data_IF_253998730323
#
_entry.id   IF_253998730323
#
_cell.length_a   1.000
_cell.length_b   1.000
_cell.length_c   1.000
_cell.angle_alpha   90.00
_cell.angle_beta   90.00
_cell.angle_gamma   90.00
#
_symmetry.space_group_name_H-M   'P 1'
#
loop_
_entity.id
_entity.type
_entity.pdbx_description
1 polymer ?
#
# COMPACT_ATOMS: atom_id res chain seq x y z
N UNK A 1 0.15 -13.19 -9.87
CA UNK A 1 1.11 -12.19 -10.28
C UNK A 1 1.15 -11.24 -10.28
N UNK A 2 0.81 -10.24 -8.96
CA UNK A 2 0.94 -9.34 -8.61
C UNK A 2 2.66 -9.20 -8.58
N UNK A 3 3.77 -8.14 -8.65
CA UNK A 3 4.44 -7.78 -8.12
C UNK A 3 4.30 -7.01 -7.08
N UNK A 4 5.04 -7.43 -5.69
CA UNK A 4 4.44 -6.76 -4.38
C UNK A 4 5.57 -6.29 -3.88
N UNK A 5 6.12 -4.60 -3.54
CA UNK A 5 7.08 -4.35 -2.89
C UNK A 5 6.99 -4.44 -1.34
N UNK A 6 7.74 -5.22 -0.40
CA UNK A 6 8.11 -5.39 0.88
C UNK A 6 8.84 -4.86 1.49
N UNK A 7 8.64 -4.22 2.77
CA UNK A 7 9.63 -3.49 3.78
C UNK A 7 9.99 -4.66 4.63
N UNK A 8 10.03 -6.04 4.37
CA UNK A 8 10.78 -7.48 5.09
C UNK A 8 12.38 -8.15 5.28
N UNK A 9 12.30 -8.59 6.11
CA UNK A 9 13.71 -9.21 6.41
C UNK A 9 13.29 -10.75 5.03
N UNK A 10 14.29 -10.75 4.00
CA UNK A 10 13.96 -11.70 3.02
C UNK A 10 14.36 -13.14 3.79
N UNK A 11 15.14 -13.21 4.37
CA UNK A 11 15.17 -14.69 6.04
C UNK A 11 13.99 -14.74 6.39
N UNK A 12 12.55 -14.19 6.62
CA UNK A 12 11.65 -14.46 7.03
C UNK A 12 10.30 -14.68 6.63
N UNK A 13 10.74 -14.48 5.05
CA UNK A 13 9.89 -14.51 3.82
C UNK A 13 9.04 -16.06 4.08
N UNK A 14 8.06 -16.34 4.13
CA UNK A 14 7.53 -17.19 3.65
C UNK A 14 6.62 -17.53 2.96
N UNK A 15 7.79 -18.14 1.51
CA UNK A 15 7.73 -18.29 -0.39
C UNK A 15 8.36 -19.21 -0.24
N UNK A 16 8.15 -20.03 -1.62
CA UNK A 16 8.70 -20.78 -1.97
C UNK A 16 10.20 -20.90 -2.21
N UNK A 17 10.54 -19.86 -2.52
CA UNK A 17 12.44 -19.26 -3.09
C UNK A 17 12.47 -18.47 -2.47
N UNK A 18 13.67 -17.82 -2.05
CA UNK A 18 14.45 -16.28 -1.54
C UNK A 18 15.20 -16.61 -3.10
N UNK A 19 15.86 -15.21 -3.17
CA UNK A 19 16.82 -14.92 -3.95
C UNK A 19 17.72 -14.22 -2.97
N UNK A 20 19.55 -14.69 -3.57
CA UNK A 20 20.93 -14.38 -2.67
C UNK A 20 21.39 -13.53 -3.69
N UNK A 21 21.65 -12.24 -3.74
CA UNK A 21 22.31 -11.67 -4.06
C UNK A 21 24.08 -12.25 -3.70
N UNK A 22 24.47 -13.20 -4.19
CA UNK A 22 25.87 -13.87 -4.34
C UNK A 22 26.76 -13.01 -4.95
N UNK A 23 28.13 -13.65 -4.73
CA UNK A 23 29.00 -13.71 -5.59
C UNK A 23 29.82 -14.54 -6.86
N UNK A 24 30.50 -14.41 -7.61
CA UNK A 24 30.50 -15.94 -8.71
C UNK A 24 30.98 -17.03 -8.08
N UNK A 25 31.91 -16.72 -6.92
CA UNK A 25 32.36 -17.97 -5.69
C UNK A 25 31.25 -18.76 -4.76
N UNK A 26 29.72 -17.96 -5.04
CA UNK A 26 28.73 -18.62 -4.51
C UNK A 26 28.96 -18.28 -2.69
N UNK A 27 30.52 -18.15 -2.13
CA UNK A 27 30.94 -17.76 -0.90
C UNK A 27 29.99 -16.86 -0.17
N UNK A 28 30.12 -17.07 1.32
CA UNK A 28 29.35 -16.09 2.14
C UNK A 28 30.08 -14.90 1.95
N UNK A 29 29.11 -13.75 1.89
CA UNK A 29 29.39 -12.61 1.93
C UNK A 29 29.20 -11.74 3.06
N UNK A 30 28.92 -10.32 2.82
CA UNK A 30 28.34 -9.49 3.20
C UNK A 30 26.95 -9.45 3.55
N UNK A 31 25.94 -8.58 3.90
CA UNK A 31 24.80 -7.83 3.72
C UNK A 31 24.33 -9.43 3.59
N UNK A 32 22.93 -9.27 2.91
CA UNK A 32 21.77 -10.27 2.57
C UNK A 32 22.59 -11.77 2.51
N UNK A 33 23.62 -11.64 1.59
CA UNK A 33 23.94 -13.42 1.31
C UNK A 33 24.64 -13.81 2.43
N UNK A 34 25.24 -12.94 3.28
CA UNK A 34 25.76 -13.06 4.95
C UNK A 34 24.68 -13.34 6.21
N UNK A 35 23.69 -12.72 6.09
CA UNK A 35 22.04 -13.33 6.89
C UNK A 35 21.72 -14.14 6.46
N UNK A 36 21.28 -14.85 4.68
CA UNK A 36 20.79 -16.00 4.53
C UNK A 36 21.54 -17.38 4.27
N UNK A 37 23.20 -16.91 4.77
CA UNK A 37 23.98 -18.14 5.20
C UNK A 37 23.95 -18.57 6.68
N UNK A 38 23.72 -17.14 7.11
CA UNK A 38 23.49 -18.04 8.97
C UNK A 38 22.17 -18.22 9.33
N UNK A 39 20.83 -17.48 8.36
CA UNK A 39 19.61 -18.00 8.69
C UNK A 39 19.50 -19.73 8.37
N UNK A 40 19.83 -20.24 6.82
CA UNK A 40 19.84 -21.89 6.66
C UNK A 40 20.79 -22.60 7.49
N UNK A 41 21.81 -22.13 7.96
CA UNK A 41 23.18 -22.60 8.21
C UNK A 41 24.22 -22.76 7.45
N UNK A 42 25.53 -22.17 7.94
CA UNK A 42 26.67 -21.68 7.26
C UNK A 42 27.13 -22.83 6.48
N UNK A 43 27.56 -24.08 7.13
CA UNK A 43 28.12 -24.81 7.13
C UNK A 43 27.26 -26.01 6.25
N UNK A 44 25.86 -26.05 5.89
CA UNK A 44 25.24 -26.91 5.15
C UNK A 44 24.91 -25.85 3.68
N UNK A 45 24.76 -24.59 3.42
CA UNK A 45 24.73 -23.70 2.64
C UNK A 45 25.94 -24.01 1.70
N UNK A 46 27.27 -23.91 2.70
CA UNK A 46 28.43 -23.70 2.08
C UNK A 46 28.69 -24.97 0.75
N UNK A 47 28.75 -26.17 1.64
CA UNK A 47 28.82 -27.54 0.73
C UNK A 47 27.34 -27.58 -0.14
N UNK A 48 26.20 -26.63 -0.66
CA UNK A 48 25.63 -26.98 -1.75
C UNK A 48 26.13 -25.90 -2.35
N UNK A 49 25.98 -24.73 -2.04
CA UNK A 49 27.32 -23.61 -3.03
C UNK A 49 28.47 -24.42 -3.56
N UNK A 50 29.05 -25.03 -2.96
CA UNK A 50 30.59 -25.79 -3.58
C UNK A 50 30.40 -26.39 -4.67
N UNK A 51 29.23 -26.90 -4.81
CA UNK A 51 28.72 -27.95 -6.27
C UNK A 51 28.39 -27.14 -7.00
N UNK A 52 28.14 -25.99 -7.07
CA UNK A 52 27.98 -25.41 -8.17
C UNK A 52 28.59 -24.09 -8.61
N UNK A 53 29.93 -23.56 -7.52
CA UNK A 53 31.00 -22.88 -7.33
C UNK A 53 31.70 -22.84 -8.72
N UNK A 54 32.37 -22.04 -9.65
CA UNK A 54 32.03 -21.10 -9.79
C UNK A 54 30.93 -20.90 -11.20
N UNK A 55 29.90 -19.46 -10.77
CA UNK A 55 29.32 -19.25 -11.50
C UNK A 55 29.56 -17.56 -12.51
N UNK A 56 29.21 -17.08 -13.32
CA UNK A 56 29.36 -16.48 -14.17
C UNK A 56 28.20 -15.15 -13.55
N UNK A 57 28.85 -14.16 -14.04
CA UNK A 57 28.10 -12.59 -13.58
C UNK A 57 26.42 -12.81 -14.32
N UNK A 58 25.46 -12.56 -13.91
CA UNK A 58 23.84 -12.68 -14.62
C UNK A 58 23.64 -14.30 -14.30
N UNK A 59 24.36 -15.25 -13.88
CA UNK A 59 23.61 -16.77 -14.19
C UNK A 59 23.33 -16.96 -12.80
N UNK A 60 21.93 -18.03 -12.48
CA UNK A 60 21.76 -18.23 -11.57
C UNK A 60 21.64 -19.60 -11.32
N UNK A 61 21.78 -20.57 -9.67
CA UNK A 61 21.73 -21.69 -9.62
C UNK A 61 20.65 -21.39 -8.31
N UNK A 62 20.35 -23.11 -7.81
CA UNK A 62 19.03 -23.40 -6.89
C UNK A 62 19.59 -24.42 -5.61
N UNK A 63 19.19 -24.21 -4.37
CA UNK A 63 19.96 -25.02 -3.33
C UNK A 63 18.60 -24.44 -2.74
N UNK A 64 18.51 -26.06 -1.38
CA UNK A 64 17.71 -26.00 -0.59
C UNK A 64 17.52 -25.05 0.35
N UNK A 65 16.29 -24.72 1.24
CA UNK A 65 16.62 -23.32 2.06
C UNK A 65 17.13 -23.69 3.35
N UNK A 66 17.25 -25.21 3.68
CA UNK A 66 17.62 -25.52 5.02
C UNK A 66 17.07 -25.32 6.51
N UNK A 67 17.32 -24.37 6.80
CA UNK A 67 16.34 -23.64 8.08
C UNK A 67 15.64 -22.38 7.90
N UNK A 68 15.23 -22.00 6.68
CA UNK A 68 14.94 -21.18 6.18
C UNK A 68 13.31 -21.48 6.02
N UNK A 69 12.43 -20.39 6.12
CA UNK A 69 10.72 -20.80 6.07
C UNK A 69 10.94 -21.02 4.16
N UNK A 70 11.81 -20.74 3.38
CA UNK A 70 11.65 -21.27 2.53
C UNK A 70 12.14 -22.43 1.65
N UNK A 71 11.71 -22.97 0.82
CA UNK A 71 11.86 -24.33 0.34
C UNK A 71 13.29 -24.55 -0.12
N UNK A 72 13.48 -23.33 -1.16
CA UNK A 72 14.60 -22.71 -1.80
C UNK A 72 15.78 -21.82 -1.54
N UNK A 73 16.44 -21.41 -1.88
CA UNK A 73 17.21 -20.23 -2.11
C UNK A 73 17.77 -20.81 -3.89
N UNK A 74 17.67 -19.58 -4.06
CA UNK A 74 18.34 -19.54 -5.75
C UNK A 74 19.31 -18.22 -5.78
N UNK A 75 20.33 -18.71 -6.20
CA UNK A 75 21.91 -18.08 -5.61
C UNK A 75 22.25 -17.51 -7.16
N UNK A 76 22.17 -15.92 -7.42
CA UNK A 76 22.39 -15.59 -8.49
C UNK A 76 23.64 -14.10 -8.07
N UNK A 77 24.60 -14.12 -9.36
CA UNK A 77 25.87 -13.57 -9.39
C UNK A 77 25.89 -12.08 -9.93
N UNK A 78 24.83 -11.19 -9.00
CA UNK A 78 25.21 -9.64 -9.77
C UNK A 78 26.13 -9.19 -10.49
N UNK A 79 26.26 -8.06 -10.94
CA UNK A 79 27.26 -7.07 -11.45
C UNK A 79 27.44 -5.96 -10.49
N UNK A 80 28.80 -6.10 -10.59
CA UNK A 80 29.53 -4.62 -9.90
C UNK A 80 29.66 -3.61 -10.69
N UNK A 81 28.63 -2.44 -10.31
CA UNK A 81 29.12 -1.65 -11.38
C UNK A 81 29.73 -0.33 -11.20
N UNK A 82 30.41 0.08 -12.25
CA UNK A 82 31.41 0.75 -12.78
C UNK A 82 30.42 2.14 -12.97
N UNK A 83 29.94 2.70 -14.50
CA UNK A 83 29.91 3.53 -15.02
C UNK A 83 28.45 3.18 -16.11
N UNK A 84 27.69 2.02 -15.92
CA UNK A 84 26.50 1.46 -16.74
C UNK A 84 26.66 1.32 -18.10
N UNK A 85 28.49 1.38 -19.10
CA UNK A 85 28.56 0.95 -20.41
C UNK A 85 29.43 -0.66 -20.18
N UNK A 86 29.37 -1.23 -19.45
CA UNK A 86 30.29 -2.78 -19.23
C UNK A 86 29.13 -3.70 -19.36
N UNK A 87 27.97 -3.81 -19.62
CA UNK A 87 26.79 -4.57 -19.97
C UNK A 87 26.43 -5.12 -18.60
N UNK A 88 26.33 -4.19 -17.56
CA UNK A 88 25.64 -3.80 -16.23
C UNK A 88 24.11 -3.83 -15.99
N UNK A 89 23.97 -3.25 -16.90
CA UNK A 89 22.12 -3.10 -16.85
C UNK A 89 21.63 -4.78 -17.46
N UNK A 90 22.38 -5.31 -18.82
CA UNK A 90 22.37 -6.63 -19.26
C UNK A 90 21.74 -7.39 -18.01
N UNK A 91 23.44 -7.67 -17.72
CA UNK A 91 23.69 -9.01 -16.12
C UNK A 91 22.41 -9.11 -15.25
N UNK A 92 22.27 -7.79 -14.41
CA UNK A 92 21.62 -7.18 -14.02
C UNK A 92 20.07 -7.99 -14.24
N UNK A 93 19.47 -8.04 -15.23
CA UNK A 93 18.22 -8.24 -16.03
C UNK A 93 18.49 -9.89 -15.98
N UNK A 94 19.11 -10.25 -16.88
CA UNK A 94 19.66 -11.81 -16.24
C UNK A 94 19.51 -12.49 -14.74
N UNK A 95 20.40 -11.52 -13.87
CA UNK A 95 19.95 -12.57 -12.53
C UNK A 95 18.45 -12.71 -12.32
N UNK A 96 17.43 -10.97 -12.17
CA UNK A 96 16.09 -11.69 -11.86
C UNK A 96 15.74 -12.27 -13.21
N UNK A 97 15.80 -12.39 -14.18
CA UNK A 97 15.36 -13.64 -15.42
C UNK A 97 15.86 -14.98 -15.21
N UNK A 98 16.87 -15.74 -14.75
CA UNK A 98 17.52 -16.36 -14.63
C UNK A 98 16.43 -17.09 -13.31
N UNK A 99 17.09 -16.48 -11.96
CA UNK A 99 16.23 -16.22 -11.24
C UNK A 99 14.70 -16.58 -10.95
N UNK A 100 13.71 -16.23 -12.08
CA UNK A 100 12.20 -16.68 -12.19
C UNK A 100 12.20 -17.44 -12.96
N UNK A 101 13.16 -18.07 -14.23
CA UNK A 101 12.82 -19.25 -14.84
C UNK A 101 13.40 -20.50 -13.61
N UNK A 102 14.32 -20.34 -12.90
CA UNK A 102 14.80 -21.74 -12.11
C UNK A 102 13.55 -21.74 -10.99
N UNK A 103 12.78 -20.52 -10.50
CA UNK A 103 11.86 -20.92 -9.36
C UNK A 103 10.44 -21.33 -10.54
N UNK A 104 10.50 -21.17 -11.51
CA UNK A 104 9.19 -21.66 -12.29
C UNK A 104 9.41 -23.17 -12.59
N UNK A 105 10.71 -23.59 -13.31
CA UNK A 105 10.99 -24.90 -13.12
C UNK A 105 10.97 -25.72 -12.19
N UNK A 106 10.87 -25.15 -10.74
CA UNK A 106 10.92 -26.04 -9.68
C UNK A 106 9.67 -26.21 -9.15
N UNK A 107 8.46 -24.90 -10.08
CA UNK A 107 6.75 -25.27 -9.69
C UNK A 107 7.32 -24.47 -8.18
N UNK A 108 8.04 -23.62 -7.87
CA UNK A 108 7.30 -22.55 -7.03
C UNK A 108 6.24 -21.71 -7.35
N UNK A 109 5.31 -21.55 -6.87
CA UNK A 109 4.42 -20.41 -7.04
C UNK A 109 4.75 -19.12 -6.26
N UNK A 110 5.79 -18.73 -5.21
CA UNK A 110 6.24 -17.38 -4.85
C UNK A 110 7.99 -17.74 -4.83
N UNK A 111 8.14 -16.35 -5.07
CA UNK A 111 9.29 -15.95 -5.13
C UNK A 111 10.16 -14.85 -3.99
N UNK A 112 10.99 -14.36 -3.33
CA UNK A 112 11.19 -12.96 -2.94
C UNK A 112 12.82 -12.84 -3.17
N UNK A 113 12.66 -11.80 -3.90
CA UNK A 113 14.29 -10.79 -4.43
C UNK A 113 14.42 -9.70 -3.35
N UNK A 114 15.84 -10.05 -3.31
CA UNK A 114 16.40 -8.40 -2.66
C UNK A 114 16.66 -7.86 -3.87
N UNK A 115 16.90 -6.28 -3.20
CA UNK A 115 17.36 -5.56 -4.69
C UNK A 115 18.65 -5.63 -4.98
N UNK A 116 19.17 -6.33 -6.24
CA UNK A 116 20.34 -6.97 -6.44
C UNK A 116 21.65 -5.83 -6.99
N UNK A 117 22.93 -6.23 -6.88
CA UNK A 117 24.12 -4.99 -6.49
C UNK A 117 23.63 -4.01 -5.96
N UNK A 118 22.84 -3.42 -5.64
CA UNK A 118 22.03 -1.73 -5.34
C UNK A 118 22.78 -1.97 -3.32
N UNK A 119 23.75 -2.56 -2.97
CA UNK A 119 24.31 -2.50 -1.72
C UNK A 119 25.76 -2.48 -2.16
N UNK A 120 26.99 -3.87 -2.18
CA UNK A 120 28.05 -3.65 -1.52
C UNK A 120 28.36 -3.85 -3.20
N UNK A 121 27.87 -3.94 -4.16
CA UNK A 121 28.02 -3.77 -5.21
C UNK A 121 27.80 -2.67 -6.43
N UNK A 122 27.10 -1.50 -5.32
CA UNK A 122 27.71 -0.31 -5.99
C UNK A 122 26.21 0.38 -6.82
N UNK A 123 25.61 -0.39 -7.36
CA UNK A 123 24.94 -0.10 -8.23
C UNK A 123 24.23 0.48 -8.13
N UNK A 124 23.10 1.91 -8.78
CA UNK A 124 22.49 3.13 -8.39
C UNK A 124 21.31 2.67 -8.13
N UNK A 125 21.06 2.71 -6.83
CA UNK A 125 19.81 2.25 -6.01
C UNK A 125 18.57 2.14 -7.07
N UNK A 126 18.27 3.21 -7.55
CA UNK A 126 16.81 3.89 -8.31
C UNK A 126 17.17 3.38 -9.63
N UNK A 127 18.29 2.69 -10.62
CA UNK A 127 18.61 2.04 -11.67
C UNK A 127 18.31 0.82 -11.15
N UNK A 128 18.86 0.25 -10.29
CA UNK A 128 18.34 -1.49 -10.06
C UNK A 128 17.46 -1.18 -9.72
N UNK A 129 16.37 -0.63 -8.98
CA UNK A 129 14.88 -1.15 -9.08
C UNK A 129 14.29 -1.10 -10.09
N UNK A 130 14.45 0.24 -11.03
CA UNK A 130 14.36 0.35 -12.70
C UNK A 130 14.08 -1.12 -13.25
N UNK A 131 15.31 -1.47 -13.12
CA UNK A 131 15.62 -2.71 -13.78
C UNK A 131 14.82 -4.18 -13.33
N UNK A 132 14.97 -3.61 -12.15
CA UNK A 132 14.39 -4.86 -11.46
C UNK A 132 12.52 -5.09 -11.62
N UNK A 133 12.32 -3.91 -11.50
CA UNK A 133 10.31 -4.04 -11.74
C UNK A 133 10.26 -3.76 -13.61
N UNK A 134 11.05 -3.49 -14.10
CA UNK A 134 10.49 -3.69 -15.38
C UNK A 134 10.95 -5.52 -15.74
N UNK A 135 11.69 -5.57 -15.71
CA UNK A 135 12.31 -7.53 -15.69
C UNK A 135 11.37 -8.31 -15.14
N UNK A 136 11.03 -7.97 -13.90
CA UNK A 136 10.33 -8.80 -13.05
C UNK A 136 8.68 -8.51 -14.03
N UNK A 137 8.21 -7.29 -14.52
CA UNK A 137 6.70 -7.16 -15.06
C UNK A 137 6.81 -8.23 -16.70
N UNK A 138 7.94 -7.34 -17.45
CA UNK A 138 8.27 -8.60 -18.20
C UNK A 138 8.15 -9.83 -18.30
N UNK A 139 8.79 -10.97 -17.20
CA UNK A 139 8.64 -12.42 -17.00
C UNK A 139 7.20 -12.52 -16.54
N UNK A 140 6.62 -11.48 -15.73
CA UNK A 140 5.46 -11.84 -15.19
C UNK A 140 3.77 -11.68 -16.44
N UNK A 141 4.34 -10.77 -17.45
CA UNK A 141 3.90 -10.35 -18.95
C UNK A 141 3.29 -11.84 -19.55
N UNK A 142 5.08 -12.26 -19.78
CA UNK A 142 5.07 -13.24 -20.62
C UNK A 142 4.74 -15.17 -19.55
N UNK A 143 5.14 -14.96 -18.43
CA UNK A 143 4.52 -16.18 -17.99
C UNK A 143 2.65 -16.01 -17.80
N UNK A 144 1.94 -15.14 -17.74
CA UNK A 144 0.73 -15.17 -17.92
C UNK A 144 0.00 -15.87 -19.12
N UNK A 145 0.52 -15.42 -20.29
CA UNK A 145 -0.09 -16.41 -21.16
C UNK A 145 0.64 -17.79 -21.47
N UNK A 146 1.36 -17.84 -20.57
CA UNK A 146 1.87 -19.51 -20.90
C UNK A 146 1.32 -20.06 -19.69
N UNK A 147 0.51 -19.30 -19.02
CA UNK A 147 -0.11 -20.13 -17.59
C UNK A 147 0.43 -20.54 -16.38
N UNK A 148 1.77 -20.16 -15.95
CA UNK A 148 2.77 -20.07 -14.97
C UNK A 148 1.96 -18.52 -14.32
N UNK A 149 1.11 -18.67 -13.02
CA UNK A 149 0.91 -17.89 -12.07
C UNK A 149 2.38 -18.35 -10.73
N UNK A 150 3.28 -16.67 -10.77
CA UNK A 150 3.97 -16.50 -9.97
C UNK A 150 3.65 -15.48 -9.15
N UNK A 151 4.31 -15.30 -7.95
CA UNK A 151 3.45 -14.21 -7.13
C UNK A 151 5.28 -13.76 -6.46
N UNK A 152 5.66 -12.47 -6.91
CA UNK A 152 6.78 -12.01 -6.72
C UNK A 152 6.77 -10.88 -5.68
N UNK A 153 7.81 -11.21 -4.36
CA UNK A 153 7.86 -9.83 -3.66
C UNK A 153 9.38 -9.33 -3.97
N UNK A 154 9.62 -7.90 -3.63
CA UNK A 154 10.36 -7.28 -3.89
C UNK A 154 10.92 -6.75 -2.52
N UNK A 155 12.02 -7.06 -1.66
CA UNK A 155 12.28 -7.20 -0.53
C UNK A 155 13.55 -6.09 -0.37
N UNK A 156 13.08 -4.48 -0.15
CA UNK A 156 13.58 -3.18 -0.09
C UNK A 156 13.73 -2.73 1.64
N UNK A 157 15.09 -3.15 2.25
CA UNK A 157 15.31 -2.45 3.61
C UNK A 157 15.03 -1.31 3.39
N UNK A 158 15.40 -0.10 3.06
CA UNK A 158 16.09 0.82 2.79
C UNK A 158 15.37 1.93 2.43
N UNK A 159 15.59 3.12 3.07
CA UNK A 159 14.27 4.71 2.90
C UNK A 159 15.06 4.85 1.17
N UNK A 160 16.29 4.81 1.07
CA UNK A 160 16.95 5.55 0.18
C UNK A 160 16.78 4.84 -0.71
N UNK A 161 16.11 3.86 -1.28
CA UNK A 161 16.60 2.91 -2.84
C UNK A 161 15.90 3.82 -3.69
N UNK A 162 14.74 4.59 -2.78
CA UNK A 162 14.28 5.06 -4.15
C UNK A 162 14.42 6.69 -4.60
N UNK A 163 15.63 6.75 -4.97
CA UNK A 163 16.05 8.29 -5.84
C UNK A 163 15.15 8.12 -7.52
N UNK A 164 14.24 8.39 -7.43
CA UNK A 164 13.86 9.11 -8.69
C UNK A 164 13.58 10.32 -8.83
N UNK A 165 13.54 11.09 -9.88
CA UNK A 165 13.60 12.67 -10.33
C UNK A 165 13.12 13.45 -8.84
N UNK A 166 14.43 13.79 -8.49
CA UNK A 166 14.23 14.96 -7.76
C UNK A 166 12.93 16.04 -7.99
N UNK A 167 12.66 16.42 -9.75
CA UNK A 167 11.70 16.93 -9.73
C UNK A 167 10.31 16.30 -9.52
N UNK A 168 9.85 15.14 -9.12
CA UNK A 168 8.43 14.64 -9.41
C UNK A 168 8.39 14.64 -7.50
N UNK A 169 9.33 14.19 -6.59
CA UNK A 169 9.53 14.18 -5.03
C UNK A 169 9.46 15.96 -4.59
N UNK A 170 10.20 16.87 -5.52
CA UNK A 170 9.68 18.45 -4.87
C UNK A 170 7.96 18.70 -5.81
N UNK A 171 7.64 18.50 -6.83
CA UNK A 171 6.88 18.60 -7.21
C UNK A 171 5.55 17.95 -6.30
N UNK A 172 5.57 16.72 -5.95
CA UNK A 172 4.88 15.99 -5.08
C UNK A 172 5.23 16.45 -3.47
N UNK A 173 6.09 17.19 -2.94
CA UNK A 173 6.65 17.70 -1.87
C UNK A 173 5.43 19.11 -1.56
N UNK A 174 5.60 19.45 -3.05
CA UNK A 174 5.34 21.25 -2.61
C UNK A 174 3.17 20.98 -3.05
N UNK A 175 2.66 19.81 -3.22
CA UNK A 175 1.36 20.01 -3.66
C UNK A 175 0.84 19.28 -2.48
N UNK A 176 1.73 18.23 -1.71
CA UNK A 176 1.48 17.72 -0.25
C UNK A 176 1.56 19.04 1.05
N UNK A 177 2.63 19.85 0.75
CA UNK A 177 2.47 21.28 1.79
C UNK A 177 1.47 22.63 1.45
N UNK A 178 1.13 22.09 0.22
CA UNK A 178 -0.19 22.73 -0.42
C UNK A 178 -1.48 22.77 0.83
N UNK A 179 -1.60 21.16 0.51
CA UNK A 179 -2.97 20.99 1.62
C UNK A 179 -2.58 20.53 3.16
N UNK A 180 -1.68 20.34 3.52
CA UNK A 180 -0.90 20.12 4.66
C UNK A 180 -0.60 21.37 5.88
N UNK A 181 0.29 22.27 4.98
CA UNK A 181 0.29 23.76 5.82
C UNK A 181 -0.98 24.30 6.41
N UNK A 182 -2.13 24.24 5.60
CA UNK A 182 -3.26 24.81 6.34
C UNK A 182 -3.72 24.22 7.57
N UNK A 183 -3.68 23.57 8.15
CA UNK A 183 -4.45 22.46 8.70
C UNK A 183 -3.11 22.61 10.22
N UNK A 184 -2.40 22.58 10.11
CA UNK A 184 -1.21 22.66 11.04
C UNK A 184 -0.14 23.77 11.92
N UNK A 185 -1.10 25.15 11.71
CA UNK A 185 -0.38 25.69 12.59
C UNK A 185 -1.54 26.68 13.66
N UNK A 186 -2.58 26.33 13.53
CA UNK A 186 -3.56 27.15 13.86
C UNK A 186 -4.76 25.99 14.47
N UNK A 187 -4.60 24.37 14.00
CA UNK A 187 -5.41 23.40 14.20
C UNK A 187 -5.61 22.43 15.49
N UNK A 188 -4.55 22.46 15.75
CA UNK A 188 -4.71 21.53 17.50
C UNK A 188 -4.84 22.09 18.67
N UNK A 189 -4.82 23.54 18.60
CA UNK A 189 -5.77 24.48 19.50
C UNK A 189 -7.10 24.31 19.28
N UNK A 190 -7.47 24.61 17.96
CA UNK A 190 -8.75 24.61 18.05
C UNK A 190 -9.88 23.26 17.63
N UNK A 191 -9.13 22.29 16.94
CA UNK A 191 -10.22 21.00 17.26
C UNK A 191 -9.67 20.77 19.06
N UNK A 192 -9.28 20.87 19.64
CA UNK A 192 -9.07 20.24 21.20
C UNK A 192 -10.01 21.30 22.15
N UNK A 193 -10.28 22.59 21.80
CA UNK A 193 -11.25 23.75 22.26
C UNK A 193 -12.65 22.93 21.58
N UNK A 194 -12.91 22.38 20.28
CA UNK A 194 -14.37 22.22 19.91
C UNK A 194 -14.42 21.03 20.51
N UNK A 195 -13.87 19.72 20.78
CA UNK A 195 -13.83 18.31 21.41
C UNK A 195 -13.93 18.77 22.59
N UNK A 196 -13.45 19.70 23.38
CA UNK A 196 -13.56 20.44 25.12
C UNK A 196 -14.89 20.93 25.36
N UNK A 197 -15.92 21.67 24.15
CA UNK A 197 -16.90 22.51 23.98
C UNK A 197 -17.95 21.56 23.96
N UNK A 198 -17.82 20.42 22.92
CA UNK A 198 -18.96 19.46 22.86
C UNK A 198 -18.95 18.51 24.26
N UNK A 199 -17.97 18.24 24.82
CA UNK A 199 -18.04 17.77 26.20
C UNK A 199 -18.75 18.28 27.32
N UNK A 200 -18.34 19.69 27.26
CA UNK A 200 -19.18 20.51 28.32
C UNK A 200 -21.11 20.33 27.83
N UNK A 201 -21.15 20.04 26.77
CA UNK A 201 -22.67 19.85 26.63
C UNK A 201 -22.99 18.22 27.32
N UNK A 202 -22.26 17.45 26.98
CA UNK A 202 -22.53 15.94 27.67
C UNK A 202 -22.22 16.24 29.28
N UNK A 203 -21.62 16.66 30.49
CA UNK A 203 -21.70 16.69 31.24
C UNK A 203 -22.85 17.67 32.47
N UNK A 204 -23.59 18.38 31.67
CA UNK A 204 -24.57 19.22 31.92
C UNK A 204 -25.79 18.32 32.29
N UNK A 205 -25.59 17.42 32.78
CA UNK A 205 -26.86 16.64 33.21
C UNK A 205 -26.86 16.76 34.69
N UNK A 206 -28.35 17.59 35.10
CA UNK A 206 -28.59 17.80 36.28
C UNK A 206 -28.27 16.62 37.66
N UNK A 207 -27.45 16.81 38.62
CA UNK A 207 -27.35 16.00 40.08
C UNK A 207 -27.90 16.57 41.07
N UNK A 208 -28.74 15.72 41.65
CA UNK A 208 -29.19 16.60 43.18
C UNK A 208 -28.32 16.15 44.19
N UNK A 209 -28.98 17.31 45.52
CA UNK A 209 -28.42 16.86 46.59
C UNK A 209 -26.83 18.52 46.50
N UNK A 210 -27.15 19.11 47.43
CA UNK A 210 -26.40 19.71 48.36
C UNK A 210 -25.85 19.61 49.97
N UNK A 211 -24.94 19.35 50.68
CA UNK A 211 -24.41 20.00 51.85
C UNK A 211 -22.83 19.99 51.29
N UNK A 212 -22.32 20.80 52.26
CA UNK A 212 -22.57 21.58 53.60
C UNK A 212 -21.58 23.05 53.27
N UNK A 213 -21.56 23.31 54.83
CA UNK A 213 -21.88 25.07 55.24
C UNK A 213 -20.80 26.40 55.17
N UNK A 214 -20.98 27.53 55.59
CA UNK A 214 -20.77 28.87 56.20
C UNK A 214 -19.30 29.15 55.67
N UNK A 215 -19.13 30.22 55.25
CA UNK A 215 -19.98 31.33 55.56
C UNK A 215 -19.24 32.61 55.86
N UNK A 216 -19.64 34.24 55.80
CA UNK A 216 -19.07 35.32 56.22
C UNK A 216 -18.39 35.64 55.57
N UNK A 217 -17.79 37.04 54.85
CA UNK A 217 -18.85 38.44 54.43
C UNK A 217 -18.68 38.73 53.44
N UNK A 218 -19.21 39.90 52.67
CA UNK A 218 -20.20 41.25 53.29
C UNK A 218 -21.00 41.90 52.01
N UNK A 219 -21.44 42.76 52.10
CA UNK A 219 -22.50 43.67 51.31
C UNK A 219 -21.63 45.12 51.08
N UNK A 220 -22.19 45.83 50.15
CA UNK A 220 -23.89 46.24 49.75
C UNK A 220 -24.15 46.67 48.82
N UNK A 221 -25.84 45.70 48.47
CA UNK A 221 -26.75 46.82 48.48
C UNK A 221 -27.01 48.06 47.70
N UNK A 222 -27.99 47.47 46.54
CA UNK A 222 -29.24 48.93 46.01
C UNK A 222 -30.08 48.20 45.69
N UNK A 223 -31.85 48.66 46.00
CA UNK A 223 -32.91 47.89 46.09
C UNK A 223 -33.65 48.58 44.63
N UNK A 224 -34.40 47.14 44.50
CA UNK A 224 -35.66 47.67 43.34
C UNK A 224 -36.06 46.45 43.09
N UNK A 225 -37.25 45.95 44.05
CA UNK A 225 -38.46 45.93 43.83
C UNK A 225 -39.75 44.53 43.38
N UNK A 226 -40.58 45.07 43.72
CA UNK A 226 -41.43 43.14 43.56
C UNK A 226 -42.50 43.36 42.23
N UNK A 227 -42.59 41.88 42.16
CA UNK A 227 -43.66 41.96 40.70
C UNK A 227 -43.75 40.42 40.39
N UNK A 228 -44.60 39.56 40.83
CA UNK A 228 -45.32 38.27 40.53
C UNK A 228 -44.60 37.21 40.41
N UNK A 229 -44.88 35.81 40.71
CA UNK A 229 -44.59 34.47 40.40
C UNK A 229 -45.38 34.37 39.62
N UNK A 230 -45.01 33.83 37.90
CA UNK A 230 -46.37 33.13 37.75
C UNK A 230 -45.92 31.26 37.84
N UNK A 231 -47.13 31.05 38.40
CA UNK A 231 -47.16 28.95 38.69
C UNK A 231 -46.82 28.62 37.58
N UNK A 232 -45.75 28.02 36.73
CA UNK A 232 -45.61 27.41 35.93
C UNK A 232 -46.14 25.43 36.20
N UNK A 233 -47.34 24.80 35.45
CA UNK A 233 -47.25 23.55 35.79
C UNK A 233 -46.68 22.59 34.85
N UNK A 234 -46.08 22.04 35.33
CA UNK A 234 -45.28 20.75 35.09
C UNK A 234 -45.81 20.19 33.66
N UNK A 235 -45.35 19.81 32.30
CA UNK A 235 -45.62 19.14 31.06
C UNK A 235 -45.59 17.74 31.25
N UNK A 236 -46.72 16.99 30.95
CA UNK A 236 -46.51 15.94 30.72
C UNK A 236 -45.86 14.78 30.17
N UNK A 237 -44.92 13.37 30.51
CA UNK A 237 -44.44 12.44 29.91
C UNK A 237 -43.88 12.49 28.41
N UNK A 238 -42.66 12.53 28.25
CA UNK A 238 -41.77 11.99 26.72
C UNK A 238 -42.51 11.15 26.24
N UNK A 239 -42.64 10.92 24.99
CA UNK A 239 -43.13 9.51 23.99
C UNK A 239 -42.43 8.57 24.13
N UNK A 240 -42.89 7.49 23.89
CA UNK A 240 -42.02 6.04 23.81
C UNK A 240 -41.34 5.95 22.86
N UNK A 241 -40.44 5.45 22.32
CA UNK A 241 -39.67 4.96 20.32
C UNK A 241 -40.62 4.15 20.11
N UNK A 242 -41.20 4.66 18.78
CA UNK A 242 -42.08 4.21 17.93
C UNK A 242 -41.39 2.76 17.11
N UNK A 243 -42.16 1.74 17.38
CA UNK A 243 -41.25 0.04 16.79
C UNK A 243 -40.93 0.68 15.21
N UNK A 244 -40.04 0.22 14.90
CA UNK A 244 -38.64 -0.31 13.42
C UNK A 244 -39.49 -0.68 13.02
N UNK A 245 -40.21 -0.10 11.34
CA UNK A 245 -40.67 -0.83 10.92
C UNK A 245 -39.91 -1.83 10.01
N UNK A 246 -40.31 -2.54 9.04
CA UNK A 246 -39.78 -3.03 8.08
C UNK A 246 -39.37 -2.15 7.33
N UNK A 247 -38.16 -2.10 6.32
CA UNK A 247 -37.79 -1.20 5.07
C UNK A 247 -38.87 -2.25 4.06
N UNK A 248 -39.47 -1.31 3.29
CA UNK A 248 -39.90 -2.37 1.74
C UNK A 248 -39.13 -2.29 1.24
N UNK A 249 -39.21 -3.70 0.41
CA UNK A 249 -38.25 -4.35 -0.16
C UNK A 249 -38.50 -3.28 -2.09
N UNK A 250 -39.62 -2.44 -2.48
CA UNK A 250 -39.20 -1.39 -2.95
C UNK A 250 -38.35 -0.67 -2.81
N UNK A 251 -37.75 -0.01 -1.59
CA UNK A 251 -36.58 1.23 -1.73
C UNK A 251 -35.09 -0.07 -1.83
N UNK A 252 -34.97 -1.11 -1.37
CA UNK A 252 -34.07 -1.90 -2.04
C UNK A 252 -33.67 -2.53 -3.19
N UNK A 253 -34.90 -2.25 -4.36
CA UNK A 253 -34.81 -2.25 -5.62
C UNK A 253 -34.42 -0.93 -5.84
N UNK A 254 -34.06 0.27 -5.18
CA UNK A 254 -33.77 1.38 -5.81
C UNK A 254 -32.17 1.52 -5.57
N UNK A 255 -31.32 0.75 -5.48
CA UNK A 255 -30.19 0.82 -5.31
C UNK A 255 -29.07 1.32 -6.31
N UNK A 256 -27.80 1.78 -5.89
CA UNK A 256 -27.34 2.51 -7.02
C UNK A 256 -26.32 1.60 -7.99
N UNK A 257 -25.79 1.69 -9.05
CA UNK A 257 -25.66 0.71 -10.03
C UNK A 257 -24.64 0.28 -9.51
N UNK A 258 -24.46 -1.64 -9.55
CA UNK A 258 -23.23 -2.16 -8.69
C UNK A 258 -21.63 -1.55 -9.30
N UNK A 259 -20.93 -1.96 -8.74
CA UNK A 259 -19.79 -1.52 -8.71
C UNK A 259 -19.00 -1.92 -10.19
N UNK A 260 -19.10 -3.59 -10.58
CA UNK A 260 -18.59 -4.30 -11.80
C UNK A 260 -18.80 -3.91 -12.97
N UNK A 261 -20.62 -3.19 -12.70
CA UNK A 261 -21.36 -2.70 -14.15
C UNK A 261 -20.85 -1.65 -14.48
N UNK A 262 -20.36 -0.32 -13.80
CA UNK A 262 -19.85 0.77 -13.99
C UNK A 262 -18.33 0.30 -14.29
N UNK A 263 -17.25 -0.82 -13.98
CA UNK A 263 -15.86 -0.98 -13.86
C UNK A 263 -15.95 -1.60 -15.56
N UNK A 264 -17.40 -2.38 -15.75
CA UNK A 264 -16.67 -3.08 -17.54
C UNK A 264 -16.99 -2.25 -18.03
N UNK A 265 -18.24 -1.30 -17.86
CA UNK A 265 -18.65 0.39 -18.87
C UNK A 265 -17.54 1.07 -19.61
N UNK A 266 -16.56 1.38 -18.24
CA UNK A 266 -15.33 1.90 -17.94
C UNK A 266 -14.10 1.33 -18.76
N UNK A 267 -13.97 -0.06 -18.68
CA UNK A 267 -13.17 -0.68 -19.38
C UNK A 267 -13.36 -1.17 -21.08
N UNK A 268 -14.94 -0.98 -21.42
CA UNK A 268 -15.08 -0.78 -22.77
C UNK A 268 -15.08 0.74 -23.13
N UNK A 269 -15.76 1.42 -22.37
CA UNK A 269 -15.42 2.95 -22.96
C UNK A 269 -13.91 3.68 -23.59
N UNK A 270 -12.88 2.98 -22.01
CA UNK A 270 -11.83 3.07 -22.61
C UNK A 270 -10.55 2.56 -23.47
N UNK A 271 -11.56 1.44 -23.54
CA UNK A 271 -10.69 0.75 -25.25
C UNK A 271 -9.97 -0.13 -24.59
N UNK A 272 -9.76 -0.91 -23.18
CA UNK A 272 -9.00 -2.01 -22.84
C UNK A 272 -9.64 -3.18 -22.95
N UNK A 273 -8.93 -4.35 -22.80
CA UNK A 273 -9.05 -5.42 -22.51
C UNK A 273 -9.34 -6.18 -20.96
N UNK A 274 -10.12 -6.71 -20.41
CA UNK A 274 -9.87 -6.88 -18.94
C UNK A 274 -8.22 -7.74 -18.34
N UNK A 275 -7.41 -8.04 -19.94
CA UNK A 275 -6.28 -8.45 -19.41
C UNK A 275 -5.14 -7.38 -19.54
N UNK A 276 -5.21 -6.56 -20.11
CA UNK A 276 -4.71 -5.51 -20.07
C UNK A 276 -4.85 -4.54 -18.53
N UNK A 277 -6.21 -4.44 -17.78
CA UNK A 277 -6.45 -3.81 -17.14
C UNK A 277 -5.84 -4.18 -15.52
N UNK A 278 -6.30 -5.92 -15.64
CA UNK A 278 -5.87 -5.86 -14.21
C UNK A 278 -3.92 -6.37 -14.33
N UNK A 279 -3.65 -6.54 -15.59
CA UNK A 279 -2.03 -6.14 -15.62
C UNK A 279 -1.52 -5.22 -15.31
N UNK A 280 -1.86 -4.01 -15.90
CA UNK A 280 -1.82 -2.69 -15.77
C UNK A 280 -2.44 -1.79 -13.90
N UNK A 281 -3.04 -2.89 -13.51
CA UNK A 281 -3.75 -2.64 -12.31
C UNK A 281 -2.80 -3.55 -10.92
N UNK A 282 -1.93 -4.13 -11.47
CA UNK A 282 -0.91 -5.20 -10.73
C UNK A 282 -1.70 -6.16 -9.85
N UNK A 283 -2.79 -6.13 -10.40
CA UNK A 283 -3.52 -7.05 -9.68
C UNK A 283 -3.80 -8.51 -9.82
N UNK A 284 -3.84 -9.71 -9.10
CA UNK A 284 -4.06 -11.06 -9.68
C UNK A 284 -5.52 -11.21 -10.21
N UNK A 285 -5.31 -11.95 -11.04
CA UNK A 285 -6.72 -12.21 -12.41
C UNK A 285 -7.75 -12.70 -11.80
N UNK A 286 -7.15 -13.84 -10.62
CA UNK A 286 -8.69 -14.14 -9.55
C UNK A 286 -8.96 -13.47 -9.02
N UNK A 287 -8.56 -12.41 -8.41
CA UNK A 287 -9.30 -11.15 -7.93
C UNK A 287 -9.51 -10.30 -8.51
N UNK A 288 -9.26 -9.77 -10.40
CA UNK A 288 -10.01 -8.80 -10.83
C UNK A 288 -10.98 -10.39 -11.25
N UNK A 289 -11.29 -11.53 -11.62
CA UNK A 289 -12.22 -12.05 -11.66
C UNK A 289 -13.71 -12.30 -10.65
N UNK A 290 -13.45 -12.18 -9.29
CA UNK A 290 -13.98 -11.81 -8.46
C UNK A 290 -14.80 -10.62 -8.74
N UNK A 291 -13.93 -9.55 -8.39
CA UNK A 291 -14.45 -8.03 -9.20
C UNK A 291 -15.22 -8.34 -10.36
N UNK A 292 -15.14 -8.68 -11.00
CA UNK A 292 -15.80 -8.85 -12.34
C UNK A 292 -17.40 -9.62 -11.65
N UNK A 293 -17.54 -10.80 -11.29
CA UNK A 293 -18.72 -11.73 -11.06
C UNK A 293 -19.77 -10.83 -10.13
N UNK A 294 -19.30 -9.94 -9.59
CA UNK A 294 -20.09 -8.98 -8.86
C UNK A 294 -21.20 -10.21 -7.62
N UNK A 295 -20.83 -11.07 -7.63
CA UNK A 295 -20.97 -11.92 -6.40
C UNK A 295 -20.98 -11.12 -5.04
N UNK A 296 -21.28 -10.15 -5.10
CA UNK A 296 -21.50 -9.55 -3.72
C UNK A 296 -20.17 -8.74 -2.81
N UNK A 297 -19.27 -8.84 -4.04
CA UNK A 297 -17.92 -8.46 -3.49
C UNK A 297 -17.19 -7.26 -4.21
N UNK A 298 -17.21 -6.43 -3.03
CA UNK A 298 -16.85 -4.93 -2.99
C UNK A 298 -15.34 -5.15 -3.31
N UNK A 299 -14.69 -4.18 -3.79
CA UNK A 299 -12.72 -4.19 -4.02
C UNK A 299 -12.55 -3.40 -2.69
N UNK A 300 -11.62 -3.56 -2.30
CA UNK A 300 -10.62 -2.33 -1.48
C UNK A 300 -10.05 -1.20 -2.03
N UNK A 301 -10.59 0.44 -1.01
CA UNK A 301 -10.41 1.38 -2.12
C UNK A 301 -9.07 1.48 -2.64
N UNK A 302 -8.27 0.80 -2.07
CA UNK A 302 -6.83 0.55 -2.67
C UNK A 302 -6.79 -0.19 -4.43
N UNK A 303 -7.91 -1.04 -4.76
CA UNK A 303 -7.67 -1.79 -5.01
C UNK A 303 -8.81 -1.11 -6.28
N UNK A 304 -9.82 -0.03 -5.77
CA UNK A 304 -10.58 0.85 -7.03
C UNK A 304 -9.78 2.06 -7.57
N UNK A 305 -9.09 2.08 -6.82
CA UNK A 305 -7.46 3.55 -7.39
C UNK A 305 -6.70 2.68 -7.94
N UNK A 306 -6.44 1.41 -8.04
CA UNK A 306 -5.52 0.71 -8.62
C UNK A 306 -6.71 0.19 -9.84
N UNK A 307 -7.46 0.59 -10.17
CA UNK A 307 -8.29 0.36 -11.43
C UNK A 307 -8.41 1.37 -11.75
N UNK A 308 -8.77 2.42 -11.28
CA UNK A 308 -8.88 4.00 -12.18
C UNK A 308 -7.44 4.25 -12.66
N UNK A 309 -6.45 4.41 -11.79
CA UNK A 309 -5.05 4.63 -12.76
C UNK A 309 -4.85 3.49 -13.58
N UNK A 310 -5.26 2.07 -13.77
CA UNK A 310 -5.00 1.32 -14.92
C UNK A 310 -5.94 1.76 -15.82
N UNK A 311 -6.90 2.45 -15.92
CA UNK A 311 -7.62 2.80 -16.79
C UNK A 311 -7.77 4.16 -17.50
N UNK A 312 -6.64 4.94 -16.44
CA UNK A 312 -6.65 5.91 -16.86
C UNK A 312 -7.64 7.15 -16.88
N UNK A 313 -8.27 6.67 -15.27
CA UNK A 313 -9.80 7.94 -15.35
C UNK A 313 -8.93 9.23 -14.69
N UNK A 314 -9.34 10.32 -15.24
CA UNK A 314 -9.10 11.81 -14.50
C UNK A 314 -9.70 11.32 -13.22
N UNK A 315 -9.61 13.02 -12.29
CA UNK A 315 -10.05 12.83 -10.79
C UNK A 315 -11.65 12.74 -10.80
N UNK A 316 -12.65 13.33 -11.55
CA UNK A 316 -13.70 13.04 -11.58
C UNK A 316 -14.44 11.69 -11.57
N UNK A 317 -13.97 11.15 -12.88
CA UNK A 317 -14.16 9.54 -13.21
C UNK A 317 -13.17 8.77 -11.70
N UNK A 318 -12.58 9.06 -10.99
CA UNK A 318 -11.80 8.61 -10.40
C UNK A 318 -12.94 8.46 -8.78
N UNK A 319 -13.51 9.80 -8.58
CA UNK A 319 -14.18 10.39 -7.60
C UNK A 319 -15.55 9.60 -7.73
N UNK A 320 -16.17 9.41 -8.88
CA UNK A 320 -17.26 8.57 -9.41
C UNK A 320 -16.54 7.36 -9.16
N UNK A 321 -16.49 6.48 -9.23
CA UNK A 321 -15.69 4.87 -9.09
C UNK A 321 -15.55 4.44 -7.76
N UNK A 322 -15.15 5.84 -7.05
CA UNK A 322 -15.25 5.72 -5.72
C UNK A 322 -15.89 5.34 -4.92
N UNK A 323 -17.27 6.81 -4.98
CA UNK A 323 -18.26 6.80 -4.64
C UNK A 323 -19.12 5.55 -4.61
N UNK A 324 -19.12 4.75 -5.71
CA UNK A 324 -19.40 3.57 -6.59
C UNK A 324 -19.09 2.22 -5.48
N UNK A 325 -17.96 2.23 -5.16
CA UNK A 325 -17.54 1.85 -4.10
C UNK A 325 -17.77 1.95 -2.41
N UNK A 326 -18.17 2.94 -2.09
CA UNK A 326 -18.54 3.57 -0.65
C UNK A 326 -17.44 4.37 -0.36
N UNK A 327 -16.93 4.85 -1.23
CA UNK A 327 -14.78 5.46 -0.53
C UNK A 327 -15.57 7.11 -1.46
N UNK A 328 -14.53 7.99 -0.93
CA UNK A 328 -14.08 9.19 -1.15
C UNK A 328 -12.47 9.08 -1.01
N UNK A 329 -11.92 10.38 -1.78
CA UNK A 329 -10.37 10.65 -1.55
C UNK A 329 -10.70 11.45 -0.28
N UNK A 330 -8.96 11.55 0.50
CA UNK A 330 -9.52 12.65 1.80
C UNK A 330 -8.00 13.02 1.89
N UNK A 331 -7.56 14.52 1.80
CA UNK A 331 -6.51 15.11 1.65
C UNK A 331 -5.65 15.31 3.15
N UNK A 332 -6.92 14.64 3.92
CA UNK A 332 -5.82 14.44 5.49
C UNK A 332 -5.06 12.99 5.47
N UNK A 333 -4.92 12.21 4.33
CA UNK A 333 -4.99 10.79 4.38
C UNK A 333 -3.75 11.00 3.10
N UNK A 334 -2.55 10.59 3.94
CA UNK A 334 -1.35 10.82 2.62
C UNK A 334 -1.06 10.00 1.54
N UNK A 335 -1.81 8.68 1.76
CA UNK A 335 -1.96 8.01 0.82
C UNK A 335 -3.01 8.53 -0.28
N UNK A 336 -4.18 8.95 -0.11
CA UNK A 336 -4.99 9.82 -0.88
C UNK A 336 -4.48 10.84 -1.56
N UNK A 337 -3.71 11.86 -1.22
CA UNK A 337 -3.12 12.68 -1.76
C UNK A 337 -1.67 12.55 -2.68
N UNK A 338 -1.50 11.04 -2.44
CA UNK A 338 -0.23 11.21 -3.19
C UNK A 338 -0.96 10.61 -4.09
N UNK A 339 -1.88 9.70 -4.15
CA UNK A 339 -2.75 8.93 -5.50
C UNK A 339 -3.34 9.72 -6.42
N UNK A 340 -3.89 11.00 -5.99
CA UNK A 340 -4.44 12.34 -6.74
C UNK A 340 -3.46 12.98 -7.16
N UNK A 341 -2.89 13.11 -6.48
CA UNK A 341 -1.52 14.11 -6.98
C UNK A 341 -0.98 13.28 -8.41
N UNK A 342 -0.81 11.90 -9.11
CA UNK A 342 -0.28 11.43 -9.96
C UNK A 342 -1.53 11.32 -10.97
N UNK A 343 -3.07 11.00 -10.47
CA UNK A 343 -4.36 11.40 -11.40
C UNK A 343 -4.27 12.48 -11.63
N UNK A 344 -4.27 14.07 -11.12
CA UNK A 344 -4.29 15.31 -12.13
C UNK A 344 -2.92 15.64 -13.19
N UNK A 345 -2.18 14.95 -12.32
CA UNK A 345 -0.91 15.18 -13.13
C UNK A 345 -0.95 14.31 -14.75
N UNK A 346 -1.50 13.34 -14.70
CA UNK A 346 -1.69 12.30 -15.97
C UNK A 346 -0.58 11.19 -15.53
N UNK A 347 -0.30 11.34 -14.16
CA UNK A 347 1.34 10.18 -14.66
C UNK A 347 0.54 8.44 -13.99
N UNK A 348 -0.07 7.72 -14.95
CA UNK A 348 -0.64 6.70 -14.30
C UNK A 348 0.22 5.28 -14.67
N UNK A 349 1.47 5.70 -14.36
CA UNK A 349 2.48 3.96 -14.20
C UNK A 349 2.33 3.70 -12.61
N UNK A 350 1.31 2.16 -12.45
CA UNK A 350 1.09 2.39 -11.43
C UNK A 350 2.70 1.82 -9.90
N UNK A 351 3.90 1.49 -10.55
CA UNK A 351 4.83 1.69 -10.51
C UNK A 351 5.53 2.70 -9.53
N UNK A 352 5.36 3.67 -10.73
CA UNK A 352 6.05 5.27 -10.01
C UNK A 352 5.33 5.41 -9.00
N UNK A 353 3.89 5.32 -8.82
CA UNK A 353 3.03 5.66 -7.60
C UNK A 353 3.41 5.17 -6.47
N UNK A 354 4.21 3.54 -6.51
CA UNK A 354 4.33 2.43 -5.59
C UNK A 354 6.04 3.06 -5.21
N UNK A 355 6.35 3.51 -5.91
CA UNK A 355 7.92 4.37 -5.41
C UNK A 355 7.55 5.56 -4.20
N UNK A 356 6.85 6.54 -5.07
CA UNK A 356 6.56 7.41 -3.55
C UNK A 356 5.48 6.76 -2.76
N UNK A 357 4.41 5.87 -2.59
CA UNK A 357 3.94 5.57 -1.61
C UNK A 357 4.91 4.80 -0.67
N UNK A 358 5.85 3.89 -0.74
CA UNK A 358 6.75 3.79 -0.15
C UNK A 358 7.51 4.70 0.41
N UNK A 359 8.04 5.79 -0.30
CA UNK A 359 8.93 6.76 0.36
C UNK A 359 8.18 7.51 1.61
N UNK A 360 7.18 7.50 1.08
CA UNK A 360 6.19 8.03 2.13
C UNK A 360 5.53 7.31 3.60
N UNK A 361 6.00 5.52 3.80
CA UNK A 361 6.09 4.44 4.21
C UNK A 361 3.92 4.45 4.33
N UNK A 362 3.61 4.66 3.09
CA UNK A 362 2.47 4.03 3.10
C UNK A 362 1.98 2.63 1.71
N UNK A 363 0.83 2.27 2.12
CA UNK A 363 0.69 1.01 1.61
C UNK A 363 0.16 1.17 0.00
N UNK A 364 0.70 0.08 -0.61
CA UNK A 364 0.45 0.12 -2.20
C UNK A 364 -0.73 -0.13 -2.59
N UNK A 365 -1.04 0.31 -4.02
CA UNK A 365 -2.56 0.15 -4.98
C UNK A 365 -2.39 -1.50 -5.20
N UNK A 366 -3.98 -1.92 -5.28
CA UNK A 366 -4.11 -3.36 -5.70
C UNK A 366 -4.09 -4.30 -5.13
N UNK A 367 -4.25 -4.21 -3.52
CA UNK A 367 -4.12 -5.06 -2.18
C UNK A 367 -5.18 -4.71 -1.53
#
# INVERSE_FOLDING_TARGET
MPLELVRQDITKMKVDAIVNAANTQLAMGGGVCGAIFRAAGVSRMAAACDRFAPIHTGEAVITPGFNLPSRYVIHTAGPIWRDGKHDEERLLRSCYRNSMELAARQGCASIAFPLISSGIYGYPKAEALHVALDEIRRFLGDAADSGHDLDVYLCVFDKTAFEISSSIDKRLRAYIDDYYVAEHEDTLGSRTYELLALQRFSDNKPKADRAVPSGVLDMPDFLGDMGETPVYSAPSAAPSPKSAGHVDDAVLSNLDEPFNIILLRLIDAKGYSDVEVYKRANINRKLFSKIRCGDGYMPSKKTVLALAIALRLNIDETQDILACAGYALSHSVKFDVIVEFFIVHEMFDVFTIYEMLFRYDQPLLGQ
#
